data_IF_512588878509
#
_entry.id   IF_512588878509
#
_cell.length_a   1.000
_cell.length_b   1.000
_cell.length_c   1.000
_cell.angle_alpha   90.00
_cell.angle_beta   90.00
_cell.angle_gamma   90.00
#
_symmetry.space_group_name_H-M   'P 1'
#
loop_
_entity.id
_entity.type
_entity.pdbx_description
1 polymer ?
#
# COMPACT_ATOMS: atom_id res chain seq x y z
N UNK A 1 54.91 -1.80 -0.78
CA UNK A 1 53.94 -1.14 -1.64
C UNK A 1 53.15 -2.40 -2.63
N UNK A 2 52.15 -2.29 -2.81
CA UNK A 2 50.92 -3.39 -3.23
C UNK A 2 50.10 -3.68 -2.60
N UNK A 3 49.34 -2.82 -1.56
CA UNK A 3 47.49 -3.18 -1.18
C UNK A 3 47.04 -3.17 -2.82
N UNK A 4 47.01 -4.50 -2.99
CA UNK A 4 46.33 -4.76 -4.29
C UNK A 4 44.88 -4.92 -3.91
N UNK A 5 44.34 -3.73 -3.83
CA UNK A 5 42.42 -3.62 -3.36
C UNK A 5 41.90 -3.67 -4.58
N UNK A 6 41.61 -4.88 -4.59
CA UNK A 6 40.17 -5.54 -5.85
C UNK A 6 39.02 -4.57 -5.53
N UNK A 7 38.45 -4.07 -6.76
CA UNK A 7 37.66 -3.05 -6.90
C UNK A 7 36.47 -3.69 -6.52
N UNK A 8 36.33 -4.10 -5.64
CA UNK A 8 34.78 -5.22 -5.47
C UNK A 8 34.07 -4.35 -4.65
N UNK A 9 33.85 -3.10 -4.53
CA UNK A 9 33.33 -2.32 -3.70
C UNK A 9 32.65 -1.47 -4.45
N UNK A 10 32.34 -1.47 -5.71
CA UNK A 10 31.80 -0.78 -6.77
C UNK A 10 30.36 -1.58 -7.24
N UNK A 11 29.92 -2.74 -6.94
CA UNK A 11 28.96 -3.63 -7.20
C UNK A 11 27.35 -3.30 -6.63
N UNK A 12 27.79 -2.72 -5.02
CA UNK A 12 26.19 -2.14 -4.36
C UNK A 12 25.93 -1.19 -5.18
N UNK A 13 25.14 -1.60 -5.97
CA UNK A 13 24.56 -0.55 -7.20
C UNK A 13 22.89 -1.25 -5.92
N UNK A 14 21.80 0.09 -6.28
CA UNK A 14 21.21 0.30 -5.10
C UNK A 14 20.05 -1.05 -5.68
N UNK A 15 19.68 -2.04 -5.15
CA UNK A 15 18.89 -2.57 -5.16
C UNK A 15 17.57 -1.57 -4.47
N UNK A 16 16.62 -0.78 -5.54
CA UNK A 16 15.48 -0.63 -4.99
C UNK A 16 14.51 -1.82 -4.58
N UNK A 17 14.45 -2.14 -3.28
CA UNK A 17 13.60 -2.94 -3.05
C UNK A 17 12.42 -2.08 -3.20
N UNK A 18 11.48 -2.23 -4.57
CA UNK A 18 9.76 -1.77 -4.59
C UNK A 18 9.15 -2.81 -3.63
N UNK A 19 8.63 -2.65 -2.65
CA UNK A 19 7.90 -3.32 -1.75
C UNK A 19 6.64 -3.45 -2.66
N UNK A 20 6.74 -4.89 -2.84
CA UNK A 20 5.79 -5.61 -3.55
C UNK A 20 4.43 -5.46 -2.66
N UNK A 21 3.94 -4.46 -3.23
CA UNK A 21 2.40 -4.06 -1.91
C UNK A 21 1.57 -5.70 -2.15
N UNK A 22 0.96 -6.26 -1.39
CA UNK A 22 -0.14 -7.27 -1.48
C UNK A 22 -1.08 -6.82 -2.38
N UNK A 23 -1.61 -7.38 -3.49
CA UNK A 23 -2.67 -7.25 -4.28
C UNK A 23 -3.90 -6.95 -2.96
N UNK A 24 -4.41 -5.59 -3.11
CA UNK A 24 -5.42 -4.99 -2.66
C UNK A 24 -6.34 -5.53 -1.94
N UNK A 25 -6.57 -6.70 -3.08
CA UNK A 25 -7.80 -7.91 -2.56
C UNK A 25 -7.70 -8.40 -1.02
N UNK A 26 -6.51 -9.25 -0.98
CA UNK A 26 -5.97 -9.80 -0.22
C UNK A 26 -5.76 -8.78 1.13
N UNK A 27 -5.58 -8.19 0.88
CA UNK A 27 -4.97 -6.70 2.27
C UNK A 27 -6.69 -6.46 2.72
N UNK A 28 -7.64 -6.05 1.67
CA UNK A 28 -9.38 -6.05 1.84
C UNK A 28 -9.31 -7.25 2.90
N UNK A 29 -9.41 -8.71 2.02
CA UNK A 29 -10.05 -9.61 2.83
C UNK A 29 -9.48 -9.89 4.22
N UNK A 30 -8.10 -9.82 4.42
CA UNK A 30 -7.30 -9.88 5.67
C UNK A 30 -7.67 -8.84 6.99
N UNK A 31 -8.09 -7.50 6.46
CA UNK A 31 -7.51 -6.74 7.56
C UNK A 31 -8.86 -5.92 7.34
N UNK A 32 -9.46 -5.00 6.14
CA UNK A 32 -10.15 -4.10 5.94
C UNK A 32 -11.89 -4.91 6.44
N UNK A 33 -11.92 -5.73 5.76
CA UNK A 33 -12.94 -6.75 5.76
C UNK A 33 -14.11 -6.80 7.09
N UNK A 34 -12.69 -6.83 8.27
CA UNK A 34 -13.67 -6.79 9.54
C UNK A 34 -14.27 -5.66 9.83
N UNK A 35 -14.32 -4.51 9.24
CA UNK A 35 -15.22 -3.52 9.50
C UNK A 35 -15.96 -3.09 7.82
N UNK A 36 -15.42 -3.14 6.66
CA UNK A 36 -15.86 -2.75 5.68
C UNK A 36 -16.92 -3.54 4.90
N UNK A 37 -16.85 -4.95 5.64
CA UNK A 37 -17.36 -6.22 4.91
C UNK A 37 -18.96 -5.84 5.32
N UNK A 38 -19.54 -5.98 6.95
CA UNK A 38 -21.03 -5.41 7.41
C UNK A 38 -21.39 -4.44 7.43
N UNK A 39 -20.37 -3.06 7.34
CA UNK A 39 -20.26 -2.31 7.90
C UNK A 39 -20.45 -1.40 9.02
N UNK A 40 -19.60 -1.98 10.36
CA UNK A 40 -19.57 -2.59 11.40
C UNK A 40 -19.79 -0.88 11.87
N UNK A 41 -20.33 -0.06 13.29
CA UNK A 41 -19.97 1.47 13.04
C UNK A 41 -20.39 2.18 12.23
N UNK A 42 -21.26 2.12 11.16
CA UNK A 42 -21.22 2.60 9.83
C UNK A 42 -20.35 2.74 8.83
N UNK A 43 -19.10 1.87 9.22
CA UNK A 43 -18.35 1.66 7.74
C UNK A 43 -19.25 1.77 6.54
N UNK A 44 -17.97 2.77 5.23
CA UNK A 44 -18.86 2.28 3.74
C UNK A 44 -18.60 0.68 3.89
N UNK A 45 -19.66 0.06 3.22
CA UNK A 45 -19.60 -0.88 3.02
C UNK A 45 -19.03 -1.26 1.39
N UNK A 46 -18.17 -2.26 1.39
CA UNK A 46 -17.91 -2.23 -0.15
C UNK A 46 -18.81 -2.63 -0.85
N UNK A 47 -19.00 -1.82 -2.02
CA UNK A 47 -20.38 -1.91 -3.35
C UNK A 47 -21.28 -1.15 -2.90
N UNK A 48 -20.81 -0.22 -1.64
CA UNK A 48 -22.06 1.10 -1.47
C UNK A 48 -21.61 1.73 -2.25
N UNK A 49 -22.48 2.35 -3.56
CA UNK A 49 -21.94 3.51 -4.15
C UNK A 49 -22.48 4.53 -3.41
N UNK A 50 -23.58 4.81 -2.94
CA UNK A 50 -23.44 5.95 -2.50
C UNK A 50 -22.76 6.82 -1.03
N UNK A 51 -22.34 5.40 -0.86
CA UNK A 51 -21.49 6.30 0.46
C UNK A 51 -19.84 6.27 -0.06
N UNK A 52 -19.60 5.77 -0.82
CA UNK A 52 -18.24 5.71 -1.70
C UNK A 52 -18.54 7.08 -2.54
N UNK A 53 -19.26 7.40 -3.46
CA UNK A 53 -18.79 8.57 -4.45
C UNK A 53 -18.58 10.08 -3.95
N UNK A 54 -18.72 10.23 -2.47
CA UNK A 54 -18.30 11.46 -2.25
C UNK A 54 -16.72 11.26 -2.02
N UNK A 55 -16.47 9.79 -1.41
CA UNK A 55 -15.51 9.67 -0.89
C UNK A 55 -13.76 9.53 -2.32
N UNK A 56 -14.79 8.51 -3.04
CA UNK A 56 -14.24 8.53 -4.55
C UNK A 56 -13.76 10.04 -5.27
N UNK A 57 -14.99 10.64 -4.92
CA UNK A 57 -14.84 12.91 -5.90
C UNK A 57 -13.19 13.12 -4.98
N UNK A 58 -13.03 12.87 -3.71
CA UNK A 58 -12.18 13.70 -3.38
C UNK A 58 -10.65 13.05 -3.26
N UNK A 59 -10.54 11.76 -4.11
CA UNK A 59 -9.52 11.35 -4.78
C UNK A 59 -7.98 10.39 -4.42
N UNK A 60 -7.72 9.40 -4.56
CA UNK A 60 -6.79 8.66 -3.83
C UNK A 60 -6.04 9.21 -2.90
N UNK A 61 -5.14 10.44 -3.75
CA UNK A 61 -4.29 10.57 -2.70
C UNK A 61 -4.87 11.56 -1.29
N UNK A 62 -5.94 12.13 -1.02
CA UNK A 62 -6.69 12.65 -0.04
C UNK A 62 -7.12 11.34 1.22
N UNK A 63 -7.74 10.62 0.32
CA UNK A 63 -8.32 9.25 1.45
C UNK A 63 -7.26 8.53 1.84
N UNK A 64 -6.30 8.45 1.08
CA UNK A 64 -5.07 7.22 1.57
C UNK A 64 -3.99 8.63 2.54
N UNK A 65 -4.54 9.61 2.70
CA UNK A 65 -3.12 11.03 3.15
C UNK A 65 -3.24 10.59 4.77
N UNK A 66 -3.75 9.71 5.69
CA UNK A 66 -3.76 9.61 6.71
C UNK A 66 -3.60 8.06 6.84
N UNK A 67 -2.73 7.67 7.72
CA UNK A 67 -2.57 6.24 8.28
C UNK A 67 -1.42 6.68 9.81
#
# INVERSE_FOLDING_TARGET
MNLSLRPWILAAGFLSFSAFAEPGENTYKQVCAACHGSGVLNAPKLGDKAKWAPLIAEGQVTLTAHA
#
